data_IF_347661954164
#
_entry.id   IF_347661954164
#
_cell.length_a   1.000
_cell.length_b   1.000
_cell.length_c   1.000
_cell.angle_alpha   90.00
_cell.angle_beta   90.00
_cell.angle_gamma   90.00
#
_symmetry.space_group_name_H-M   'P 1'
#
loop_
_entity.id
_entity.type
_entity.pdbx_description
1 polymer ?
#
# COMPACT_ATOMS: atom_id res chain seq x y z
N UNK A 1 -17.91 7.82 -13.33
CA UNK A 1 -18.57 9.33 -13.68
C UNK A 1 -17.97 9.82 -14.10
N UNK A 2 -17.94 10.92 -15.01
CA UNK A 2 -16.81 12.44 -15.18
C UNK A 2 -16.38 12.96 -13.85
N UNK A 3 -15.43 13.29 -13.81
CA UNK A 3 -14.69 13.93 -12.43
C UNK A 3 -15.89 15.23 -12.19
N UNK A 4 -15.89 16.35 -12.81
CA UNK A 4 -16.93 17.14 -13.38
C UNK A 4 -18.12 16.71 -11.64
N UNK A 5 -18.90 15.38 -12.53
CA UNK A 5 -20.04 15.45 -12.11
C UNK A 5 -20.10 14.50 -10.84
N UNK A 6 -18.83 13.66 -10.46
CA UNK A 6 -18.62 13.23 -8.85
C UNK A 6 -17.89 14.49 -8.05
N UNK A 7 -17.68 15.28 -8.60
CA UNK A 7 -17.71 16.56 -7.57
C UNK A 7 -18.88 17.22 -6.87
N UNK A 8 -19.91 17.25 -7.79
CA UNK A 8 -21.10 17.16 -7.37
C UNK A 8 -21.85 16.45 -6.24
N UNK A 9 -21.12 15.53 -6.07
CA UNK A 9 -22.10 14.47 -4.84
C UNK A 9 -21.82 14.95 -3.04
N UNK A 10 -22.57 14.22 -3.01
CA UNK A 10 -23.02 14.95 -1.38
C UNK A 10 -21.56 13.67 -0.98
N UNK A 11 -21.26 12.90 -0.72
CA UNK A 11 -19.65 11.97 -0.69
C UNK A 11 -18.86 13.15 -0.91
N UNK A 12 -18.38 13.42 -1.78
CA UNK A 12 -17.52 14.54 -2.27
C UNK A 12 -17.31 15.90 -0.88
N UNK A 13 -18.83 16.46 -1.24
CA UNK A 13 -18.63 17.32 -0.47
C UNK A 13 -18.56 17.44 0.86
N UNK A 14 -19.22 16.69 1.40
CA UNK A 14 -18.55 16.34 2.52
C UNK A 14 -17.58 15.81 2.94
N UNK A 15 -16.82 15.05 2.55
CA UNK A 15 -14.93 14.63 2.28
C UNK A 15 -14.27 16.27 2.07
N UNK A 16 -14.56 17.15 1.24
CA UNK A 16 -13.97 18.63 1.61
C UNK A 16 -14.03 19.12 3.10
N UNK A 17 -15.60 18.89 3.17
CA UNK A 17 -15.49 19.39 4.67
C UNK A 17 -14.90 19.05 6.01
N UNK A 18 -14.52 17.65 5.67
CA UNK A 18 -14.06 16.60 6.65
C UNK A 18 -12.58 17.16 6.10
N UNK A 19 -11.84 17.48 5.25
CA UNK A 19 -10.62 17.97 4.74
C UNK A 19 -9.79 19.30 5.78
N UNK A 20 -11.26 19.95 5.33
CA UNK A 20 -11.30 21.21 5.64
C UNK A 20 -11.53 21.49 7.73
N UNK A 21 -12.05 20.76 8.33
CA UNK A 21 -12.19 20.39 9.72
C UNK A 21 -11.01 20.18 10.02
N UNK A 22 -10.56 19.16 9.56
CA UNK A 22 -9.30 18.37 9.73
C UNK A 22 -7.76 19.35 10.01
N UNK A 23 -7.66 19.88 8.98
CA UNK A 23 -6.53 21.26 8.76
C UNK A 23 -6.61 22.04 9.36
N UNK A 24 -7.97 22.41 9.97
CA UNK A 24 -8.17 23.42 10.99
C UNK A 24 -7.65 23.36 12.07
N UNK A 25 -8.27 21.38 13.06
CA UNK A 25 -8.19 21.14 14.23
C UNK A 25 -7.36 20.31 14.44
N UNK A 26 -6.50 19.51 13.69
CA UNK A 26 -5.54 19.08 14.03
C UNK A 26 -4.41 19.18 13.26
N UNK A 27 -4.21 20.13 12.05
CA UNK A 27 -3.15 20.69 11.16
C UNK A 27 -2.59 22.01 12.00
N UNK A 28 -2.99 22.76 12.82
CA UNK A 28 -3.02 23.95 13.04
C UNK A 28 -3.19 24.81 12.05
N UNK A 29 -4.11 24.94 10.85
CA UNK A 29 -4.48 25.36 9.45
C UNK A 29 -3.66 25.15 8.63
N UNK A 30 -2.39 24.62 8.69
CA UNK A 30 -1.42 24.36 7.97
C UNK A 30 -1.32 22.92 7.32
N UNK A 31 -1.67 22.71 6.16
CA UNK A 31 -2.17 21.30 5.12
C UNK A 31 -0.30 20.88 4.99
N UNK A 32 0.80 21.47 4.56
CA UNK A 32 2.12 21.46 5.03
C UNK A 32 2.52 20.26 5.99
N UNK A 33 1.54 20.56 7.20
CA UNK A 33 1.92 19.17 8.56
C UNK A 33 2.31 17.67 7.98
N UNK A 34 0.90 17.76 6.81
CA UNK A 34 0.68 16.20 6.27
C UNK A 34 2.09 15.58 6.26
N UNK A 35 3.39 16.48 5.45
CA UNK A 35 4.61 15.82 5.19
C UNK A 35 4.55 14.78 6.47
N UNK A 36 4.80 14.95 7.44
CA UNK A 36 5.28 14.47 8.82
C UNK A 36 4.17 13.72 9.34
N UNK A 37 3.40 13.47 8.95
CA UNK A 37 1.60 13.45 9.91
C UNK A 37 2.40 12.01 10.04
N UNK A 38 1.66 11.09 11.18
CA UNK A 38 1.78 9.64 11.98
C UNK A 38 0.15 9.80 11.59
N UNK A 39 -0.21 9.08 10.93
CA UNK A 39 -2.07 8.93 11.12
C UNK A 39 -2.57 8.26 12.27
N UNK A 40 -1.22 7.33 13.13
CA UNK A 40 -2.00 6.62 13.95
C UNK A 40 -1.76 7.02 15.12
N UNK A 41 -1.24 8.48 15.33
CA UNK A 41 -1.46 9.46 16.35
C UNK A 41 -2.67 9.81 16.85
N UNK A 42 -3.74 9.75 15.76
CA UNK A 42 -4.50 10.09 15.52
C UNK A 42 -5.99 9.71 16.48
N UNK A 43 -6.83 10.59 17.21
CA UNK A 43 -7.62 9.94 18.23
C UNK A 43 -9.01 10.57 17.47
N UNK A 44 -9.27 11.91 16.70
CA UNK A 44 -10.07 12.39 16.33
C UNK A 44 -10.14 12.10 14.74
N UNK A 45 -11.56 11.96 13.91
CA UNK A 45 -11.46 12.25 12.31
C UNK A 45 -11.13 10.45 12.09
N UNK A 46 -10.93 9.37 13.47
CA UNK A 46 -10.71 8.14 13.48
C UNK A 46 -12.25 7.51 12.52
N UNK A 47 -13.36 7.75 12.76
CA UNK A 47 -14.67 7.12 12.43
C UNK A 47 -14.55 5.73 13.15
N UNK A 48 -15.10 4.46 12.44
CA UNK A 48 -15.64 3.02 13.00
C UNK A 48 -14.45 2.09 12.76
N UNK A 49 -12.75 2.50 11.84
CA UNK A 49 -12.31 1.57 11.71
C UNK A 49 -11.10 1.97 12.61
N UNK A 50 -10.34 0.40 12.77
CA UNK A 50 -9.19 0.56 13.72
C UNK A 50 -7.73 1.05 12.81
N UNK A 51 -7.46 0.68 11.65
CA UNK A 51 -6.36 0.65 10.50
C UNK A 51 -6.23 2.49 9.81
N UNK A 52 -5.59 3.51 10.17
CA UNK A 52 -4.83 4.50 10.04
C UNK A 52 -5.40 4.90 8.49
N UNK A 53 -4.74 3.65 7.83
CA UNK A 53 -5.35 3.81 6.25
C UNK A 53 -6.91 3.70 5.75
N UNK A 54 -7.99 3.77 6.99
CA UNK A 54 -9.18 3.63 7.12
C UNK A 54 -9.61 4.46 7.68
N UNK A 55 -9.36 5.17 8.46
CA UNK A 55 -9.67 6.80 9.32
C UNK A 55 -10.60 7.43 8.37
N UNK A 56 -11.55 8.28 9.10
CA UNK A 56 -12.30 9.11 8.47
C UNK A 56 -11.59 9.90 7.09
N UNK A 57 -10.76 10.73 8.45
CA UNK A 57 -10.11 11.33 7.18
C UNK A 57 -9.14 10.97 5.67
N UNK A 58 -8.52 9.89 6.02
CA UNK A 58 -8.23 8.93 5.14
C UNK A 58 -8.83 8.71 4.03
N UNK A 59 -10.37 8.02 3.99
CA UNK A 59 -11.37 7.81 3.41
C UNK A 59 -12.15 9.23 2.37
N UNK A 60 -12.05 10.48 3.16
CA UNK A 60 -12.22 11.94 2.73
C UNK A 60 -10.94 12.04 2.00
N UNK A 61 -9.98 11.87 1.58
CA UNK A 61 -9.06 12.32 1.33
C UNK A 61 -9.08 11.33 -0.07
N UNK A 62 -9.15 9.96 0.12
CA UNK A 62 -9.19 8.86 -0.99
C UNK A 62 -10.63 9.49 -2.29
N UNK A 63 -12.08 9.67 -1.46
CA UNK A 63 -12.77 10.42 -2.29
C UNK A 63 -12.56 11.48 -2.79
N UNK A 64 -11.87 12.21 -2.31
CA UNK A 64 -11.29 13.60 -3.27
C UNK A 64 -10.71 13.22 -4.24
N UNK A 65 -9.46 12.60 -3.89
CA UNK A 65 -8.46 11.99 -5.04
C UNK A 65 -9.03 11.48 -6.07
N UNK A 66 -9.57 9.94 -5.60
CA UNK A 66 -9.56 8.69 -6.26
C UNK A 66 -11.55 8.37 -6.54
N UNK A 67 -11.95 9.38 -6.56
CA UNK A 67 -13.47 9.11 -6.39
C UNK A 67 -14.53 9.20 -7.48
N UNK A 68 -13.65 9.78 -8.58
CA UNK A 68 -13.84 9.86 -9.65
C UNK A 68 -13.50 8.08 -10.78
N UNK A 69 -12.81 7.69 -10.23
CA UNK A 69 -11.51 6.59 -10.94
C UNK A 69 -12.80 5.10 -10.44
N UNK A 70 -13.37 5.25 -8.83
CA UNK A 70 -14.05 4.02 -8.94
C UNK A 70 -15.42 4.31 -7.95
N UNK A 71 -15.73 5.55 -8.34
CA UNK A 71 -17.31 5.98 -7.98
C UNK A 71 -17.06 6.31 -6.44
N UNK A 72 -16.04 6.31 -5.73
CA UNK A 72 -16.17 6.00 -4.15
C UNK A 72 -17.12 6.71 -3.41
N UNK A 73 -17.78 6.43 -2.04
CA UNK A 73 -18.36 6.85 -1.43
C UNK A 73 -17.97 6.05 0.03
N UNK A 74 -18.50 6.74 1.04
CA UNK A 74 -18.18 6.22 2.53
C UNK A 74 -18.74 5.32 2.62
N UNK A 75 -19.86 4.08 2.28
CA UNK A 75 -20.73 3.47 2.19
C UNK A 75 -19.78 2.56 1.12
N UNK A 76 -19.08 2.52 -0.11
CA UNK A 76 -18.49 1.57 -0.65
C UNK A 76 -16.86 1.14 0.18
N UNK A 77 -16.21 2.00 0.89
CA UNK A 77 -15.30 1.94 1.63
C UNK A 77 -15.48 1.09 3.00
N UNK A 78 -14.42 -0.07 3.57
CA UNK A 78 -14.62 -0.44 4.89
C UNK A 78 -13.13 -1.37 4.71
N UNK A 79 -13.14 -1.94 6.10
CA UNK A 79 -12.69 -3.10 6.27
C UNK A 79 -12.31 -4.29 5.46
N UNK A 80 -11.85 -5.32 5.55
CA UNK A 80 -11.97 -6.69 5.27
C UNK A 80 -12.67 -6.73 5.52
N UNK A 81 -13.97 -7.98 4.56
CA UNK A 81 -14.66 -9.19 5.13
C UNK A 81 -14.90 -10.55 4.49
N UNK A 82 -15.24 -11.42 4.81
CA UNK A 82 -15.55 -12.78 4.10
C UNK A 82 -16.68 -12.68 2.99
N UNK A 83 -17.68 -11.36 3.51
CA UNK A 83 -18.86 -11.65 2.52
C UNK A 83 -18.66 -9.85 1.37
N UNK A 84 -17.64 -9.43 1.31
CA UNK A 84 -17.29 -8.25 0.28
C UNK A 84 -18.31 -7.16 0.36
N UNK A 85 -18.73 -7.32 1.93
CA UNK A 85 -19.46 -6.28 2.64
C UNK A 85 -18.92 -4.68 1.76
N UNK A 86 -17.69 -4.48 1.73
CA UNK A 86 -17.32 -2.92 0.97
C UNK A 86 -16.53 -3.54 -0.55
N UNK A 87 -16.65 -2.89 -1.22
CA UNK A 87 -15.85 -3.18 -2.66
C UNK A 87 -14.32 -2.50 -2.50
N UNK A 88 -13.95 -1.68 -1.50
CA UNK A 88 -12.90 -0.53 -2.07
C UNK A 88 -12.40 -0.81 -0.05
N UNK A 89 -11.43 -0.75 -0.35
CA UNK A 89 -9.90 -0.50 1.33
C UNK A 89 -9.23 0.42 0.94
N UNK A 90 -8.46 0.99 2.00
CA UNK A 90 -7.50 1.80 2.20
C UNK A 90 -6.02 0.81 2.71
N UNK A 91 -5.11 0.48 2.52
CA UNK A 91 -3.96 0.00 2.62
C UNK A 91 -2.60 0.74 2.38
N UNK A 92 -1.41 -0.15 2.83
CA UNK A 92 0.04 0.49 2.82
C UNK A 92 0.78 0.22 1.64
N UNK A 93 1.39 0.72 0.57
CA UNK A 93 2.12 0.60 0.07
C UNK A 93 3.19 -0.26 0.18
N UNK A 94 4.52 0.42 1.36
CA UNK A 94 5.15 -0.48 1.84
C UNK A 94 4.99 -0.65 3.09
N UNK A 95 5.24 -1.65 3.49
CA UNK A 95 4.62 -2.26 4.96
C UNK A 95 5.86 -2.33 5.60
N UNK A 96 6.06 -2.38 7.25
CA UNK A 96 6.73 -2.15 8.15
C UNK A 96 6.95 -3.89 8.92
N UNK A 97 5.71 -4.37 8.93
CA UNK A 97 5.54 -5.10 9.60
C UNK A 97 6.12 -6.68 8.96
N UNK A 98 6.31 -6.57 7.63
CA UNK A 98 6.50 -7.53 6.89
C UNK A 98 8.26 -8.54 6.62
N UNK A 99 9.07 -6.72 6.79
CA UNK A 99 10.34 -6.98 6.89
C UNK A 99 10.94 -6.79 8.30
N UNK A 100 10.39 -5.62 8.85
CA UNK A 100 11.10 -5.63 10.15
C UNK A 100 10.68 -6.51 11.50
N UNK A 101 9.22 -6.75 11.17
CA UNK A 101 8.62 -7.36 12.25
C UNK A 101 7.82 -6.29 13.42
N UNK A 102 6.55 -6.45 12.99
CA UNK A 102 5.84 -5.28 14.45
C UNK A 102 5.95 -5.93 15.73
N UNK A 103 5.95 -5.10 16.46
CA UNK A 103 5.70 -4.99 18.13
C UNK A 103 4.85 -5.64 17.93
N UNK A 104 4.46 -6.78 19.09
CA UNK A 104 3.57 -7.55 19.49
C UNK A 104 3.49 -8.26 21.12
N UNK A 105 3.25 -7.03 22.34
CA UNK A 105 3.48 -7.69 23.19
C UNK A 105 3.06 -8.74 24.52
N UNK A 106 1.78 -9.29 23.52
CA UNK A 106 0.86 -10.41 23.42
C UNK A 106 1.80 -11.12 23.47
N UNK A 107 2.58 -11.68 22.47
CA UNK A 107 3.51 -12.56 21.88
C UNK A 107 5.01 -12.38 21.99
N UNK A 108 5.42 -11.36 22.94
CA UNK A 108 6.76 -11.05 23.13
C UNK A 108 7.46 -10.29 22.29
N UNK A 109 6.90 -9.73 21.14
CA UNK A 109 7.83 -9.54 19.89
C UNK A 109 7.96 -7.82 20.41
N UNK A 110 9.52 -7.56 20.63
CA UNK A 110 9.51 -6.32 20.71
C UNK A 110 9.48 -5.59 19.05
N UNK A 111 10.04 -4.41 19.33
CA UNK A 111 9.77 -3.39 18.15
C UNK A 111 11.23 -4.16 17.20
N UNK A 112 10.53 -4.14 15.98
CA UNK A 112 11.60 -4.58 15.27
C UNK A 112 12.54 -5.78 14.60
N UNK A 113 11.92 -6.83 16.04
CA UNK A 113 12.39 -7.91 16.82
C UNK A 113 13.68 -8.88 15.05
N UNK A 114 12.78 -8.69 13.80
CA UNK A 114 13.35 -9.92 12.54
C UNK A 114 14.76 -8.82 12.53
N UNK A 115 14.65 -7.15 12.46
CA UNK A 115 15.91 -6.17 12.45
C UNK A 115 16.65 -6.80 13.12
N UNK A 116 16.58 -6.75 14.64
CA UNK A 116 17.20 -7.08 15.80
C UNK A 116 17.97 -8.66 15.51
N UNK A 117 17.61 -9.23 14.98
CA UNK A 117 18.12 -10.66 14.84
C UNK A 117 19.16 -10.85 14.08
N UNK A 118 19.55 -9.64 12.95
CA UNK A 118 20.46 -9.62 12.26
C UNK A 118 21.39 -8.38 12.47
N UNK A 119 21.06 -7.83 13.58
CA UNK A 119 21.90 -7.06 14.50
C UNK A 119 21.86 -5.47 13.64
N UNK A 120 21.04 -5.37 13.19
CA UNK A 120 20.78 -4.05 12.32
C UNK A 120 20.38 -2.91 13.65
N UNK A 121 20.54 -2.97 14.85
CA UNK A 121 20.42 -1.83 16.09
C UNK A 121 22.01 -1.75 16.15
N UNK A 122 22.72 -2.46 15.97
CA UNK A 122 24.27 -2.63 16.21
C UNK A 122 25.05 -1.33 15.20
N UNK A 123 24.32 -0.85 14.55
CA UNK A 123 24.35 -0.13 12.81
C UNK A 123 23.41 1.39 13.64
N UNK A 124 24.16 2.44 14.21
CA UNK A 124 23.27 3.47 14.52
C UNK A 124 22.22 4.70 13.45
N UNK A 125 22.75 4.30 11.76
CA UNK A 125 22.23 5.34 10.90
C UNK A 125 21.45 4.34 10.66
N UNK A 126 21.56 2.97 10.48
CA UNK A 126 20.30 2.27 9.87
C UNK A 126 19.14 1.61 10.58
N UNK A 127 19.69 1.71 12.15
CA UNK A 127 18.72 1.90 13.09
C UNK A 127 17.61 3.01 13.23
N UNK A 128 18.43 4.00 13.04
CA UNK A 128 18.07 5.18 12.96
C UNK A 128 16.95 5.69 11.51
N UNK A 129 17.47 4.64 10.52
CA UNK A 129 15.96 4.83 9.40
C UNK A 129 15.05 4.12 9.63
N UNK A 130 14.97 2.85 10.34
CA UNK A 130 13.96 1.58 10.82
C UNK A 130 13.26 2.49 11.60
N UNK A 131 13.39 3.18 12.68
CA UNK A 131 12.64 4.47 13.59
C UNK A 131 11.85 5.03 12.78
N UNK A 132 12.48 5.81 12.10
CA UNK A 132 11.78 6.98 11.05
C UNK A 132 10.95 6.39 10.10
N UNK A 133 11.17 5.41 9.74
CA UNK A 133 10.10 4.75 8.75
C UNK A 133 8.63 3.92 9.74
N UNK A 134 9.39 3.21 10.82
CA UNK A 134 8.01 2.54 11.28
C UNK A 134 6.95 3.85 12.01
N UNK A 135 6.89 5.85 11.59
CA UNK A 135 6.31 6.27 11.45
C UNK A 135 5.86 6.58 10.30
N UNK A 136 6.79 6.74 9.50
CA UNK A 136 6.51 7.35 7.64
C UNK A 136 5.42 6.63 7.04
N UNK A 137 5.32 5.33 7.47
CA UNK A 137 4.49 3.99 6.92
C UNK A 137 3.27 4.43 7.21
N UNK A 138 2.93 5.00 7.86
CA UNK A 138 1.60 5.81 8.46
C UNK A 138 1.14 6.80 7.63
N UNK A 139 2.22 7.81 6.77
CA UNK A 139 1.92 9.17 6.19
C UNK A 139 0.86 8.39 4.62
N UNK A 140 0.52 9.72 4.56
CA UNK A 140 -0.49 9.50 3.28
C UNK A 140 0.15 9.12 2.10
N UNK A 141 1.30 9.59 2.24
CA UNK A 141 2.14 9.33 1.23
C UNK A 141 2.54 7.32 0.26
N UNK A 142 1.83 7.44 2.20
CA UNK A 142 2.44 5.52 1.54
C UNK A 142 0.93 4.80 1.57
N UNK A 143 -0.13 5.64 1.52
CA UNK A 143 -1.50 4.87 1.26
C UNK A 143 -1.88 4.86 0.01
N UNK A 144 -2.99 3.86 0.03
CA UNK A 144 -3.82 3.33 -1.37
C UNK A 144 -4.94 3.05 -1.24
N UNK A 145 -5.97 3.01 -2.10
CA UNK A 145 -7.14 2.57 -2.05
C UNK A 145 -7.17 1.42 -3.21
N UNK A 146 -7.51 -0.10 -2.88
CA UNK A 146 -7.83 -1.00 -3.35
C UNK A 146 -9.08 -1.84 -3.43
N UNK A 147 -9.24 -2.50 -4.56
CA UNK A 147 -10.50 -3.31 -4.55
C UNK A 147 -10.16 -4.00 -3.12
N UNK A 148 -11.66 -4.50 -2.76
CA UNK A 148 -11.63 -5.06 -1.29
C UNK A 148 -12.28 -5.94 -1.62
N UNK A 149 -12.04 -7.15 -2.26
CA UNK A 149 -12.99 -8.35 -2.76
C UNK A 149 -11.96 -9.43 -2.85
N UNK A 150 -13.06 -10.06 -1.28
CA UNK A 150 -12.57 -11.65 -0.82
C UNK A 150 -13.46 -12.60 -1.15
N UNK A 151 -13.96 -12.82 -2.67
CA UNK A 151 -14.06 -14.07 -2.87
C UNK A 151 -12.87 -15.28 -3.30
N UNK A 152 -12.09 -14.58 -2.64
CA UNK A 152 -11.13 -15.73 -2.07
C UNK A 152 -10.40 -15.47 -0.95
N UNK A 153 -10.19 -16.83 0.40
CA UNK A 153 -9.87 -16.45 1.33
C UNK A 153 -9.10 -15.45 1.82
N UNK A 154 -7.89 -14.56 1.68
CA UNK A 154 -7.07 -13.44 1.83
C UNK A 154 -7.24 -11.86 0.89
N UNK A 155 -8.49 -12.38 -0.74
CA UNK A 155 -8.38 -11.38 -1.23
C UNK A 155 -6.91 -10.95 -1.82
N UNK A 156 -7.29 -9.62 -2.60
CA UNK A 156 -6.00 -9.12 -3.40
C UNK A 156 -4.95 -8.44 -2.19
N UNK A 157 -5.61 -8.13 -1.47
CA UNK A 157 -4.33 -7.47 -0.20
C UNK A 157 -3.70 -8.62 0.70
N UNK A 158 -4.59 -9.93 0.65
CA UNK A 158 -3.90 -11.05 1.68
C UNK A 158 -3.15 -11.75 0.92
N UNK A 159 -3.52 -11.98 -0.58
CA UNK A 159 -2.35 -12.32 -1.71
C UNK A 159 -1.16 -10.94 -1.42
N UNK A 160 -1.25 -10.24 -1.39
CA UNK A 160 -0.07 -9.26 -1.71
C UNK A 160 0.80 -9.39 -0.51
N UNK A 161 0.05 -8.97 0.59
CA UNK A 161 0.75 -9.71 2.02
C UNK A 161 1.33 -10.86 2.60
N UNK A 162 1.02 -12.05 1.96
CA UNK A 162 0.99 -13.35 2.09
C UNK A 162 2.58 -13.66 1.82
N UNK A 163 3.15 -14.62 2.70
CA UNK A 163 4.42 -15.28 2.04
C UNK A 163 4.32 -16.40 0.83
N UNK A 164 5.49 -16.65 0.13
CA UNK A 164 5.42 -16.66 -1.37
C UNK A 164 4.96 -18.59 -1.44
N UNK A 165 5.03 -18.90 -0.48
CA UNK A 165 4.31 -20.61 -0.38
C UNK A 165 3.38 -20.80 0.46
N UNK A 166 2.12 -21.07 -0.37
CA UNK A 166 0.82 -21.62 -0.19
C UNK A 166 0.41 -22.18 -1.72
N UNK A 167 -0.17 -23.39 -1.60
CA UNK A 167 -0.52 -23.96 -2.58
C UNK A 167 -1.28 -22.98 -3.57
N UNK A 168 -1.89 -22.22 -3.10
CA UNK A 168 -2.97 -21.52 -3.44
C UNK A 168 -2.80 -19.84 -3.95
N UNK A 169 -1.58 -19.46 -3.27
CA UNK A 169 -1.42 -18.30 -4.00
C UNK A 169 0.25 -17.94 -3.97
N UNK A 170 1.08 -17.43 -4.70
CA UNK A 170 2.18 -16.66 -4.72
C UNK A 170 2.44 -14.92 -4.14
N UNK A 171 2.28 -15.15 -2.92
CA UNK A 171 2.74 -14.28 -1.60
C UNK A 171 3.48 -13.24 -2.12
N UNK A 172 3.21 -11.68 -1.95
CA UNK A 172 3.98 -10.77 -2.60
C UNK A 172 4.85 -10.20 -1.39
N UNK A 173 4.45 -10.37 -0.21
CA UNK A 173 5.76 -9.62 0.91
C UNK A 173 5.03 -7.63 0.84
N UNK A 174 4.29 -8.12 0.54
CA UNK A 174 3.87 -5.84 0.84
C UNK A 174 4.60 -5.49 -0.76
N UNK A 175 5.58 -5.93 -1.22
CA UNK A 175 6.34 -5.58 -2.03
C UNK A 175 5.37 -4.77 -3.10
N UNK A 176 5.09 -3.37 -3.21
CA UNK A 176 4.31 -3.05 -4.32
C UNK A 176 4.78 -2.97 -5.55
N UNK A 177 6.57 -2.43 -5.92
CA UNK A 177 6.68 -2.48 -7.06
C UNK A 177 6.55 -4.09 -7.91
N UNK A 178 6.45 -4.96 -7.04
CA UNK A 178 6.49 -6.46 -7.41
C UNK A 178 4.75 -6.48 -8.03
N UNK A 179 4.32 -6.27 -6.88
CA UNK A 179 2.56 -5.74 -7.13
C UNK A 179 2.34 -5.00 -8.39
N UNK A 180 2.70 -3.96 -8.99
CA UNK A 180 2.56 -2.87 -10.38
C UNK A 180 3.14 -3.90 -11.24
N UNK A 181 4.41 -4.64 -11.25
CA UNK A 181 4.42 -5.27 -12.18
C UNK A 181 3.86 -6.54 -12.53
N UNK A 182 2.85 -6.93 -11.65
CA UNK A 182 1.77 -8.59 -11.93
C UNK A 182 1.08 -7.78 -12.67
N UNK A 183 0.37 -6.39 -12.20
CA UNK A 183 -0.73 -5.76 -12.44
C UNK A 183 -0.28 -5.73 -14.31
N UNK A 184 0.94 -5.18 -14.50
CA UNK A 184 1.26 -4.88 -16.00
C UNK A 184 1.22 -6.18 -17.01
N UNK A 185 1.97 -6.95 -16.23
CA UNK A 185 1.87 -7.98 -17.10
C UNK A 185 0.64 -8.79 -17.33
N UNK A 186 -0.76 -8.59 -16.05
CA UNK A 186 -1.72 -9.08 -16.32
C UNK A 186 -1.99 -8.13 -17.39
N UNK A 187 -2.74 -7.20 -17.10
CA UNK A 187 -2.96 -6.24 -18.15
C UNK A 187 -2.32 -6.74 -19.85
N UNK A 188 -1.32 -7.16 -20.08
CA UNK A 188 -0.57 -7.02 -21.49
C UNK A 188 -0.98 -8.56 -21.94
N UNK A 189 -1.11 -9.35 -21.00
CA UNK A 189 -1.55 -10.62 -21.19
C UNK A 189 -3.19 -11.23 -21.70
N UNK A 190 -3.95 -9.82 -21.04
CA UNK A 190 -5.53 -9.83 -21.68
C UNK A 190 -5.34 -9.26 -22.66
N UNK A 191 -4.61 -8.02 -22.97
CA UNK A 191 -5.03 -7.26 -24.33
C UNK A 191 -3.98 -8.59 -25.32
N UNK A 192 -3.62 -9.44 -25.28
CA UNK A 192 -3.04 -10.45 -26.23
C UNK A 192 -4.16 -11.03 -26.54
N UNK A 193 -4.71 -11.28 -25.85
CA UNK A 193 -5.65 -12.99 -25.09
C UNK A 193 -5.17 -14.23 -24.23
N UNK A 194 -4.03 -13.44 -23.90
CA UNK A 194 -3.23 -14.58 -23.39
C UNK A 194 -3.80 -15.14 -21.75
N UNK A 195 -3.89 -16.80 -21.72
CA UNK A 195 -5.30 -17.02 -20.31
C UNK A 195 -3.54 -17.61 -19.37
N UNK A 196 -2.78 -17.80 -19.80
CA UNK A 196 -1.70 -18.17 -18.55
C UNK A 196 -1.52 -17.39 -17.77
N UNK A 197 -1.94 -17.15 -16.61
CA UNK A 197 -1.97 -16.41 -15.80
C UNK A 197 -0.98 -17.04 -14.59
N UNK A 198 -0.29 -16.22 -13.86
CA UNK A 198 0.18 -16.97 -12.89
C UNK A 198 -1.15 -17.07 -11.26
N UNK A 199 -0.99 -17.85 -10.40
CA UNK A 199 -1.73 -17.45 -8.97
C UNK A 199 -2.03 -16.13 -8.41
N UNK A 200 -0.99 -15.29 -8.98
CA UNK A 200 -1.37 -13.82 -8.09
C UNK A 200 -2.28 -13.00 -9.28
N UNK A 201 -1.92 -13.37 -10.67
CA UNK A 201 -2.44 -13.02 -11.80
C UNK A 201 -4.09 -13.44 -11.94
N UNK A 202 -4.32 -14.76 -11.25
CA UNK A 202 -5.45 -15.13 -11.37
C UNK A 202 -6.45 -14.81 -10.65
N UNK A 203 -6.07 -14.11 -9.48
CA UNK A 203 -6.75 -13.38 -8.50
C UNK A 203 -7.22 -11.90 -9.48
N UNK A 204 -6.23 -10.97 -10.00
CA UNK A 204 -6.72 -10.22 -10.85
C UNK A 204 -8.14 -10.29 -11.76
N UNK A 205 -7.63 -11.51 -12.56
CA UNK A 205 -8.64 -12.12 -13.82
C UNK A 205 -10.00 -12.58 -12.58
N UNK A 206 -10.17 -13.25 -11.74
CA UNK A 206 -11.49 -13.32 -11.31
C UNK A 206 -12.55 -13.14 -11.38
N UNK A 207 -13.40 -12.78 -12.58
CA UNK A 207 -14.42 -12.80 -13.23
C UNK A 207 -14.32 -11.40 -13.69
N UNK A 208 -14.19 -10.92 -15.18
CA UNK A 208 -14.32 -9.30 -15.18
C UNK A 208 -15.07 -8.54 -14.74
N UNK A 209 -16.77 -9.23 -14.35
CA UNK A 209 -17.51 -8.86 -14.10
C UNK A 209 -17.57 -8.34 -12.34
N UNK A 210 -16.50 -9.06 -11.98
CA UNK A 210 -16.22 -8.80 -9.79
C UNK A 210 -14.88 -8.08 -9.82
N UNK A 211 -14.10 -7.83 -11.31
CA UNK A 211 -12.64 -7.26 -10.83
C UNK A 211 -12.12 -6.45 -11.98
N UNK A 212 -13.39 -5.57 -12.67
CA UNK A 212 -13.18 -4.32 -13.53
C UNK A 212 -11.86 -3.70 -13.22
N UNK A 213 -11.62 -3.19 -11.99
CA UNK A 213 -10.45 -2.31 -11.86
C UNK A 213 -9.04 -2.61 -12.23
N UNK A 214 -9.19 -3.38 -12.00
CA UNK A 214 -7.49 -4.20 -13.03
C UNK A 214 -7.64 -4.55 -14.28
N UNK A 215 -8.57 -4.40 -15.04
CA UNK A 215 -8.38 -4.30 -16.65
C UNK A 215 -7.88 -3.37 -17.48
N UNK A 216 -7.51 -3.56 -18.67
CA UNK A 216 -6.87 -2.35 -19.24
C UNK A 216 -7.89 -1.03 -19.44
N UNK A 217 -8.91 -2.31 -20.21
CA UNK A 217 -9.87 -1.22 -20.43
C UNK A 217 -10.52 -0.60 -19.14
N UNK A 218 -10.62 -0.67 -18.39
CA UNK A 218 -11.19 0.74 -17.06
C UNK A 218 -9.98 1.57 -16.89
N UNK A 219 -8.47 0.96 -16.74
CA UNK A 219 -7.29 1.75 -16.67
C UNK A 219 -6.13 1.36 -16.84
N UNK A 220 -5.54 1.93 -18.04
CA UNK A 220 -4.01 1.29 -18.01
C UNK A 220 -2.96 1.67 -16.93
N UNK A 221 -2.06 0.59 -17.06
CA UNK A 221 -1.10 0.89 -16.03
C UNK A 221 -0.35 2.13 -16.15
N UNK A 222 0.07 2.81 -17.51
CA UNK A 222 0.43 3.78 -17.46
C UNK A 222 -0.95 5.52 -17.23
N UNK A 223 -2.26 5.13 -17.05
CA UNK A 223 -2.99 5.83 -16.00
C UNK A 223 -2.41 5.98 -14.78
N UNK A 224 -2.34 4.22 -14.36
CA UNK A 224 -1.92 3.93 -12.80
C UNK A 224 -1.30 5.08 -12.13
N UNK A 225 0.20 5.31 -13.19
CA UNK A 225 0.99 6.30 -12.65
C UNK A 225 0.61 7.67 -12.42
N UNK A 226 0.21 7.92 -13.09
CA UNK A 226 -0.10 9.64 -13.46
C UNK A 226 -1.58 9.72 -11.91
N UNK A 227 -2.50 8.92 -12.38
CA UNK A 227 -3.28 9.12 -11.62
C UNK A 227 -3.11 8.72 -9.71
N UNK A 228 -2.53 7.69 -9.44
CA UNK A 228 -2.26 7.32 -8.28
C UNK A 228 -0.78 8.12 -7.52
N UNK A 229 -0.04 8.78 -8.27
CA UNK A 229 1.24 9.35 -8.11
C UNK A 229 2.41 8.65 -8.28
N UNK A 230 2.46 7.09 -8.85
CA UNK A 230 3.71 6.24 -8.63
C UNK A 230 4.67 6.51 -9.22
N UNK A 231 4.93 7.56 -9.99
CA UNK A 231 6.60 7.91 -11.18
C UNK A 231 8.04 7.15 -10.62
N UNK A 232 8.05 6.97 -9.13
CA UNK A 232 9.21 6.48 -8.39
C UNK A 232 9.45 4.92 -9.00
N UNK A 233 7.95 4.24 -8.91
CA UNK A 233 7.61 3.13 -9.46
C UNK A 233 7.99 2.74 -10.72
N UNK A 234 7.97 3.79 -11.88
CA UNK A 234 8.10 3.92 -12.83
C UNK A 234 9.20 4.19 -14.26
N UNK A 235 9.62 3.74 -15.27
CA UNK A 235 10.78 3.87 -15.70
C UNK A 235 9.95 3.91 -17.55
N UNK A 236 9.85 4.97 -18.62
CA UNK A 236 9.40 4.73 -19.83
C UNK A 236 8.37 4.54 -20.01
N UNK A 237 7.14 4.54 -18.69
CA UNK A 237 5.85 4.23 -19.05
C UNK A 237 5.57 2.97 -18.42
N UNK A 238 6.55 1.75 -17.73
CA UNK A 238 6.36 0.78 -17.31
C UNK A 238 6.82 0.76 -16.04
N UNK A 239 6.24 -0.17 -15.00
CA UNK A 239 6.43 -0.52 -13.72
C UNK A 239 7.93 -1.24 -13.99
N UNK A 240 8.89 -0.63 -12.95
CA UNK A 240 10.30 -1.17 -12.78
C UNK A 240 10.15 -1.66 -11.22
N UNK A 241 11.15 -2.62 -11.44
CA UNK A 241 11.81 -3.19 -10.01
C UNK A 241 12.87 -2.32 -9.19
N UNK A 242 12.00 -1.31 -8.40
CA UNK A 242 12.52 -0.38 -7.53
C UNK A 242 13.24 -0.61 -6.69
N UNK A 243 13.49 -1.76 -5.64
CA UNK A 243 14.62 -1.90 -4.93
C UNK A 243 15.56 -2.76 -5.57
N UNK A 244 16.92 -2.62 -5.30
CA UNK A 244 17.77 -3.06 -6.21
C UNK A 244 17.98 -4.77 -5.50
N UNK A 245 18.04 -5.18 -4.50
CA UNK A 245 17.97 -6.77 -4.57
C UNK A 245 16.54 -7.51 -5.41
N UNK A 246 16.59 -7.99 -6.10
CA UNK A 246 15.80 -8.98 -6.90
C UNK A 246 14.93 -9.64 -6.19
N UNK A 247 13.64 -10.42 -6.97
CA UNK A 247 12.46 -10.39 -6.43
C UNK A 247 12.74 -11.55 -5.67
N UNK A 248 13.12 -12.68 -6.04
CA UNK A 248 13.56 -14.26 -5.46
C UNK A 248 13.90 -13.80 -4.29
N UNK A 249 15.03 -13.09 -4.48
CA UNK A 249 15.62 -13.03 -3.10
C UNK A 249 15.20 -12.37 -2.31
N UNK A 250 14.37 -11.63 -2.63
CA UNK A 250 13.36 -10.38 -1.38
C UNK A 250 12.42 -11.28 -0.89
N UNK A 251 12.35 -12.81 -0.74
CA UNK A 251 11.63 -13.75 -0.56
C UNK A 251 11.98 -14.86 1.18
N UNK A 252 13.20 -14.68 0.19
CA UNK A 252 13.84 -15.30 1.67
C UNK A 252 13.17 -15.31 2.83
N UNK A 253 13.46 -16.22 3.65
CA UNK A 253 12.86 -16.00 5.35
C UNK A 253 13.71 -15.82 6.00
N UNK A 254 12.69 -14.59 6.93
CA UNK A 254 14.00 -14.26 8.18
C UNK A 254 13.86 -15.42 9.06
N UNK A 255 15.25 -16.01 9.71
CA UNK A 255 15.86 -17.40 9.74
C UNK A 255 14.99 -16.83 11.66
N UNK A 256 14.50 -16.62 12.23
CA UNK A 256 14.11 -16.99 13.81
C UNK A 256 14.42 -17.71 14.15
N UNK A 257 13.89 -18.81 14.18
CA UNK A 257 14.72 -20.73 14.61
C UNK A 257 14.53 -21.85 13.82
N UNK A 258 14.54 -22.04 12.72
CA UNK A 258 14.84 -23.00 12.13
C UNK A 258 15.47 -23.41 10.55
N UNK A 259 16.54 -23.90 10.48
CA UNK A 259 16.96 -24.31 9.17
C UNK A 259 16.46 -25.33 8.48
N UNK A 260 15.19 -25.30 7.51
CA UNK A 260 14.78 -25.96 6.75
C UNK A 260 15.79 -26.14 5.79
N UNK A 261 16.62 -27.34 5.21
CA UNK A 261 17.15 -27.43 4.02
C UNK A 261 16.04 -26.82 2.46
N UNK A 262 15.40 -27.04 3.01
CA UNK A 262 14.16 -27.06 1.63
C UNK A 262 14.05 -25.33 1.64
N UNK A 263 14.31 -24.26 2.75
CA UNK A 263 13.76 -22.83 2.63
C UNK A 263 14.99 -21.98 2.45
N UNK A 264 14.80 -20.77 1.50
CA UNK A 264 16.29 -20.29 1.52
C UNK A 264 16.20 -18.81 3.07
N UNK A 265 17.00 -18.96 3.67
CA UNK A 265 17.02 -17.64 4.30
C UNK A 265 18.28 -16.95 4.01
N UNK A 266 17.75 -15.81 4.84
CA UNK A 266 18.81 -14.75 4.73
C UNK A 266 20.31 -14.77 5.30
N UNK A 267 21.12 -14.11 4.34
CA UNK A 267 22.60 -13.98 5.29
C UNK A 267 22.39 -12.71 5.76
N UNK A 268 22.85 -12.23 6.91
CA UNK A 268 23.16 -10.87 7.70
C UNK A 268 23.21 -9.92 6.66
N UNK A 269 24.55 -10.29 5.72
CA UNK A 269 24.69 -8.88 5.19
C UNK A 269 23.49 -8.74 3.94
N UNK A 270 23.47 -9.71 3.16
CA UNK A 270 22.00 -9.66 2.46
C UNK A 270 20.96 -9.04 3.31
N UNK A 271 20.27 -9.60 4.41
CA UNK A 271 19.43 -9.31 5.04
C UNK A 271 19.68 -7.38 5.53
N UNK A 272 20.99 -6.89 5.83
CA UNK A 272 21.37 -5.34 5.89
C UNK A 272 20.87 -4.62 5.04
N UNK A 273 21.44 -4.91 3.86
CA UNK A 273 21.45 -4.20 2.37
C UNK A 273 20.34 -4.32 1.69
N UNK A 274 19.16 -5.45 2.05
CA UNK A 274 18.05 -4.73 1.84
C UNK A 274 17.34 -4.19 2.53
N UNK A 275 17.69 -4.13 3.60
CA UNK A 275 17.33 -3.02 4.88
C UNK A 275 17.39 -1.54 4.16
N UNK A 276 17.99 -1.29 3.99
CA UNK A 276 18.66 0.08 3.89
C UNK A 276 17.89 0.53 2.60
N UNK A 277 18.18 -0.43 1.34
CA UNK A 277 17.58 -0.19 0.10
C UNK A 277 16.39 -0.18 0.43
N UNK A 278 15.64 -0.87 0.83
CA UNK A 278 13.82 -0.67 1.29
C UNK A 278 13.38 0.31 1.84
N UNK A 279 14.34 0.99 2.82
CA UNK A 279 14.05 2.17 3.57
C UNK A 279 14.21 3.43 2.64
N UNK A 280 15.02 3.35 2.30
CA UNK A 280 15.56 4.43 1.17
C UNK A 280 15.00 5.10 0.31
N UNK A 281 14.44 3.64 -0.52
CA UNK A 281 13.89 3.61 -1.94
C UNK A 281 12.01 4.13 -1.23
N UNK A 282 11.39 3.18 -0.06
CA UNK A 282 10.44 3.53 0.52
C UNK A 282 10.05 5.25 1.15
N UNK A 283 10.86 5.77 1.61
CA UNK A 283 10.99 7.12 1.81
C UNK A 283 10.60 8.14 0.78
N UNK A 284 11.72 7.72 -0.48
CA UNK A 284 11.54 8.61 -2.09
C UNK A 284 10.22 8.26 -2.13
N UNK A 285 9.59 7.55 -2.23
CA UNK A 285 8.18 7.06 -3.06
C UNK A 285 6.95 7.78 -1.58
N UNK A 286 7.13 7.89 -0.68
CA UNK A 286 6.19 8.45 0.30
C UNK A 286 6.48 9.87 0.43
N UNK A 287 7.60 10.56 -0.08
CA UNK A 287 7.73 11.58 -0.02
C UNK A 287 7.46 12.61 -1.05
N UNK A 288 7.32 11.97 -2.13
CA UNK A 288 6.71 12.11 -3.50
C UNK A 288 5.50 12.21 -3.41
N UNK A 289 4.75 11.05 -3.25
CA UNK A 289 3.46 11.10 -3.20
C UNK A 289 2.60 12.04 -2.15
N UNK A 290 2.75 12.07 -0.92
CA UNK A 290 2.27 13.20 0.09
C UNK A 290 2.77 14.20 -0.40
N UNK A 291 3.92 14.75 -1.01
CA UNK A 291 3.75 16.50 -2.16
C UNK A 291 2.71 16.48 -3.14
N UNK A 292 3.05 15.28 -3.69
CA UNK A 292 1.34 15.48 -4.69
C UNK A 292 0.07 15.52 -4.59
N UNK A 293 0.09 14.58 -3.57
CA UNK A 293 -1.61 14.62 -2.40
C UNK A 293 -1.35 15.96 -2.13
N UNK A 294 -0.53 16.60 -1.57
CA UNK A 294 -0.71 17.90 -0.66
C UNK A 294 -1.00 19.01 -1.97
N UNK A 295 -0.11 18.84 -2.79
CA UNK A 295 -0.42 20.16 -4.44
C UNK A 295 -1.84 20.03 -4.78
N UNK A 296 -2.34 18.92 -4.67
CA UNK A 296 -4.33 18.59 -5.26
C UNK A 296 -5.09 18.62 -3.96
N UNK A 297 -4.63 18.79 -2.65
CA UNK A 297 -5.96 18.74 -1.78
C UNK A 297 -5.41 20.28 -1.51
N UNK A 298 -4.37 21.23 -1.32
CA UNK A 298 -5.14 22.63 -1.66
C UNK A 298 -5.78 23.34 -2.50
N UNK A 299 -5.62 22.82 -3.80
CA UNK A 299 -6.79 23.28 -4.43
C UNK A 299 -8.16 23.41 -3.96
N UNK A 300 -8.17 22.59 -3.34
CA UNK A 300 -9.45 21.84 -2.93
C UNK A 300 -10.31 22.85 -1.53
N UNK A 301 -9.14 23.33 -0.79
CA UNK A 301 -9.40 24.02 0.37
C UNK A 301 -9.54 25.75 -0.01
#
# INVERSE_FOLDING_TARGET
MNKRDYEKTNDYKKSIEILKGFVRDVLDGNIEKLKDFDFTDLTTYVGDNIDSDMYLITQAIYIILWGDIYDLTFEKMGSWTWNNRYPFRGDTMNSFGSLFGKEDKEKGREFAFRAKYYNADQNPHLWAKIKKFSKSYHCIGNFIVIPNRGTLEKGINGARGKYYNEEKCEGMRDYFDWFLIAIANYQNKVKRGDNHLSKFEMQLQMNPEYNPEYNPAFLSIKEWEERFFLKPYFKEGEPIVLFKTPLEERLKVTAANATNPKISYYGAEEYLELLEDFLDKSEEVIEYRTNKIIEILKEKL
#
